data_IF_787940916053
#
_entry.id   IF_787940916053
#
_cell.length_a   1.000
_cell.length_b   1.000
_cell.length_c   1.000
_cell.angle_alpha   90.00
_cell.angle_beta   90.00
_cell.angle_gamma   90.00
#
_symmetry.space_group_name_H-M   'P 1'
#
loop_
_entity.id
_entity.type
_entity.pdbx_description
1 polymer ?
#
# COMPACT_ATOMS: atom_id res chain seq x y z
N UNK A 1 4.01 -15.45 -13.61
CA UNK A 1 4.35 -16.16 -12.64
C UNK A 1 6.04 -16.24 -12.39
N UNK A 2 7.08 -16.80 -13.41
CA UNK A 2 8.18 -16.61 -13.71
C UNK A 2 9.20 -15.77 -12.91
N UNK A 3 8.41 -14.62 -12.98
CA UNK A 3 9.43 -13.35 -12.88
C UNK A 3 9.36 -13.65 -11.01
N UNK A 4 8.16 -13.97 -10.51
CA UNK A 4 7.80 -13.69 -8.95
C UNK A 4 8.82 -14.66 -8.36
N UNK A 5 8.67 -15.96 -9.23
CA UNK A 5 9.44 -17.04 -8.67
C UNK A 5 10.58 -16.77 -8.54
N UNK A 6 11.28 -15.99 -9.73
CA UNK A 6 12.61 -15.57 -9.63
C UNK A 6 13.35 -14.60 -8.51
N UNK A 7 12.47 -13.88 -8.44
CA UNK A 7 12.23 -12.86 -7.34
C UNK A 7 12.68 -13.62 -5.94
N UNK A 8 11.47 -14.43 -5.31
CA UNK A 8 11.74 -15.34 -4.55
C UNK A 8 12.79 -16.24 -3.77
N UNK A 9 13.31 -16.71 -5.32
CA UNK A 9 14.39 -18.08 -5.26
C UNK A 9 15.77 -17.21 -5.55
N UNK A 10 15.96 -15.76 -5.12
CA UNK A 10 17.47 -14.78 -4.73
C UNK A 10 17.69 -14.63 -3.16
N UNK A 11 18.04 -15.25 -2.29
CA UNK A 11 17.76 -14.94 -0.87
C UNK A 11 18.57 -13.70 -0.85
N UNK A 12 19.49 -13.58 -1.85
CA UNK A 12 20.07 -11.90 -1.28
C UNK A 12 19.34 -10.66 -1.92
N UNK A 13 18.57 -11.22 -2.92
CA UNK A 13 17.62 -10.49 -3.26
C UNK A 13 16.70 -9.44 -2.39
N UNK A 14 16.09 -10.92 -1.82
CA UNK A 14 14.73 -10.85 -0.83
C UNK A 14 15.06 -10.30 0.46
N UNK A 15 16.64 -10.85 0.81
CA UNK A 15 17.11 -9.78 1.98
C UNK A 15 17.27 -8.09 2.12
N UNK A 16 17.83 -7.81 0.83
CA UNK A 16 17.93 -6.35 0.13
C UNK A 16 16.13 -5.79 0.35
N UNK A 17 15.43 -6.65 -0.49
CA UNK A 17 13.83 -5.65 -0.60
C UNK A 17 13.29 -5.55 1.04
N UNK A 18 13.65 -6.71 1.83
CA UNK A 18 13.03 -6.47 3.28
C UNK A 18 13.77 -5.40 4.25
N UNK A 19 14.97 -5.04 3.76
CA UNK A 19 15.75 -4.23 4.48
C UNK A 19 14.93 -2.83 4.20
N UNK A 20 15.01 -3.08 2.45
CA UNK A 20 14.63 -1.28 2.01
C UNK A 20 13.38 -1.31 2.80
N UNK A 21 12.21 -2.43 2.67
CA UNK A 21 10.97 -2.61 2.88
C UNK A 21 10.80 -1.56 4.02
N UNK A 22 11.65 -2.05 5.26
CA UNK A 22 11.56 -1.55 6.90
C UNK A 22 11.90 -0.29 6.96
N UNK A 23 13.03 -0.36 6.17
CA UNK A 23 13.71 1.43 6.17
C UNK A 23 12.38 2.85 5.31
N UNK A 24 11.70 2.24 4.42
CA UNK A 24 10.81 2.42 3.92
C UNK A 24 9.21 3.01 4.17
N UNK A 25 9.22 2.07 5.47
CA UNK A 25 8.01 2.16 6.59
C UNK A 25 8.15 2.74 7.68
N UNK A 26 9.31 2.69 7.92
CA UNK A 26 9.96 3.98 9.29
C UNK A 26 9.58 5.22 8.77
N UNK A 27 10.19 5.48 7.52
CA UNK A 27 10.17 6.77 7.04
C UNK A 27 9.20 6.97 6.97
N UNK A 28 8.23 6.30 5.87
CA UNK A 28 7.00 6.83 5.71
C UNK A 28 5.70 7.41 7.35
N UNK A 29 6.27 6.06 8.10
CA UNK A 29 5.52 6.74 9.46
C UNK A 29 5.77 7.77 10.13
N UNK A 30 7.00 8.26 10.01
CA UNK A 30 7.63 9.52 10.56
C UNK A 30 6.77 10.73 9.42
N UNK A 31 6.56 10.14 7.85
CA UNK A 31 6.16 11.63 7.07
C UNK A 31 4.45 11.47 7.55
N UNK A 32 4.06 10.46 8.08
CA UNK A 32 2.40 10.68 8.29
C UNK A 32 1.86 11.31 9.71
N UNK A 33 3.12 11.54 10.51
CA UNK A 33 3.29 12.52 12.14
C UNK A 33 3.11 13.97 11.26
N UNK A 34 3.55 14.13 10.00
CA UNK A 34 4.02 16.20 9.56
C UNK A 34 2.51 16.31 8.92
N UNK A 35 1.94 17.24 9.24
CA UNK A 35 0.70 17.88 8.51
C UNK A 35 0.63 18.05 7.51
N UNK A 36 1.80 18.43 6.91
CA UNK A 36 2.71 18.64 5.92
C UNK A 36 2.92 17.70 4.98
N UNK A 37 4.09 16.87 5.37
CA UNK A 37 4.46 15.63 4.62
C UNK A 37 3.85 14.38 4.51
N UNK A 38 2.42 14.64 5.32
CA UNK A 38 1.33 13.11 5.03
C UNK A 38 0.22 13.56 3.57
N UNK A 39 0.42 15.07 3.05
CA UNK A 39 -0.07 15.33 1.78
C UNK A 39 0.89 14.98 0.65
N UNK A 40 1.93 14.84 1.14
CA UNK A 40 2.99 14.58 0.12
C UNK A 40 2.33 13.58 -1.22
N UNK A 41 2.50 13.43 -2.76
CA UNK A 41 2.72 12.27 -3.60
C UNK A 41 3.49 11.29 -3.10
N UNK A 42 4.64 11.94 -2.81
CA UNK A 42 5.65 10.82 -2.14
C UNK A 42 4.99 10.00 -1.08
N UNK A 43 4.46 10.59 -0.07
CA UNK A 43 4.20 9.89 1.40
C UNK A 43 2.96 8.55 0.80
N UNK A 44 1.98 9.42 -0.20
CA UNK A 44 1.03 8.39 -0.85
C UNK A 44 0.90 7.22 -1.72
N UNK A 45 2.25 7.54 -2.26
CA UNK A 45 3.12 6.41 -3.24
C UNK A 45 3.92 5.26 -2.86
N UNK A 46 4.36 5.86 -1.34
CA UNK A 46 5.47 4.70 -0.50
C UNK A 46 4.32 4.13 -0.14
N UNK A 47 3.35 4.57 1.10
CA UNK A 47 2.20 4.13 1.18
C UNK A 47 1.38 2.45 0.47
N UNK A 48 1.19 3.35 -0.88
CA UNK A 48 0.98 2.54 -2.18
C UNK A 48 1.83 1.90 -2.42
N UNK A 49 2.86 1.57 -2.91
CA UNK A 49 4.01 0.73 -3.16
C UNK A 49 4.44 -0.30 -1.76
N UNK A 50 4.26 -0.12 -0.59
CA UNK A 50 4.34 -0.91 0.99
C UNK A 50 3.28 -2.14 0.39
N UNK A 51 2.34 -1.63 0.40
CA UNK A 51 0.67 -2.26 -0.03
C UNK A 51 1.38 -3.36 -0.96
N UNK A 52 1.36 -2.58 -1.75
CA UNK A 52 1.95 -4.42 -3.26
C UNK A 52 3.41 -5.20 -2.56
N UNK A 53 4.25 -4.14 -2.02
CA UNK A 53 5.58 -5.05 -1.37
C UNK A 53 5.37 -6.24 -0.96
N UNK A 54 3.65 -6.17 -0.01
CA UNK A 54 3.19 -7.42 0.89
C UNK A 54 2.32 -8.28 0.32
N UNK A 55 2.03 -7.73 -0.87
CA UNK A 55 1.22 -8.36 -1.92
C UNK A 55 2.02 -9.39 -2.47
N UNK A 56 3.30 -9.19 -3.21
CA UNK A 56 3.87 -9.85 -3.93
C UNK A 56 5.29 -11.03 -2.99
N UNK A 57 5.82 -9.72 -1.94
CA UNK A 57 6.62 -10.79 -1.08
C UNK A 57 5.94 -11.63 -0.23
N UNK A 58 5.74 -11.23 0.98
CA UNK A 58 4.78 -11.71 1.66
C UNK A 58 4.29 -13.19 1.67
N UNK A 59 4.16 -13.85 2.67
CA UNK A 59 2.94 -15.23 2.23
C UNK A 59 2.65 -15.54 3.95
N UNK A 60 2.83 -14.87 4.99
CA UNK A 60 2.72 -15.17 6.15
C UNK A 60 1.26 -14.81 6.45
N UNK A 61 0.27 -15.66 7.23
CA UNK A 61 -1.04 -15.48 7.66
C UNK A 61 -1.82 -14.06 8.01
N UNK A 62 -0.47 -13.35 8.41
CA UNK A 62 -1.00 -11.41 8.93
C UNK A 62 -0.43 -10.60 7.63
N UNK A 63 0.15 -11.06 6.45
CA UNK A 63 0.19 -10.18 5.43
C UNK A 63 -1.12 -9.52 4.70
N UNK A 64 -2.41 -10.22 5.17
CA UNK A 64 -3.51 -9.73 4.76
C UNK A 64 -3.97 -8.44 5.46
N UNK A 65 -3.66 -8.39 6.75
CA UNK A 65 -4.46 -7.67 7.99
C UNK A 65 -3.37 -6.27 7.36
N UNK A 66 -1.97 -6.58 7.34
CA UNK A 66 -0.82 -5.51 7.01
C UNK A 66 -1.17 -4.49 5.81
N UNK A 67 -1.77 -5.37 4.44
CA UNK A 67 -2.13 -4.57 3.79
C UNK A 67 -3.04 -4.18 3.67
N UNK A 68 -4.42 -4.44 4.03
CA UNK A 68 -5.45 -3.94 4.58
C UNK A 68 -5.65 -2.26 5.35
N UNK A 69 -4.64 -2.32 6.07
CA UNK A 69 -3.92 -1.20 7.15
C UNK A 69 -3.17 0.06 6.10
N UNK A 70 -2.74 -0.29 5.05
CA UNK A 70 -1.85 0.17 3.95
C UNK A 70 -3.07 0.77 3.09
N UNK A 71 -4.25 -0.04 2.54
CA UNK A 71 -5.21 0.40 1.70
C UNK A 71 -5.90 1.74 2.64
N UNK A 72 -6.59 0.80 4.08
CA UNK A 72 -7.03 2.22 4.90
C UNK A 72 -6.50 3.50 4.48
N UNK A 73 -5.26 4.07 5.50
CA UNK A 73 -4.41 4.71 5.24
C UNK A 73 -4.14 5.42 4.05
N UNK A 74 -4.13 4.70 3.36
CA UNK A 74 -4.17 5.33 1.52
C UNK A 74 -5.22 5.73 1.83
N UNK A 75 -6.63 5.35 1.98
CA UNK A 75 -7.49 6.17 1.34
C UNK A 75 -8.02 7.30 2.34
N UNK A 76 -7.80 7.30 3.81
CA UNK A 76 -7.85 8.36 4.44
C UNK A 76 -6.49 9.47 4.44
N UNK A 77 -5.74 8.86 3.19
CA UNK A 77 -4.73 10.18 2.56
C UNK A 77 -5.03 11.10 1.60
N UNK A 78 -6.13 9.87 0.78
CA UNK A 78 -6.60 10.50 -0.09
C UNK A 78 -7.92 11.72 -0.41
N UNK A 79 -8.36 11.59 0.93
CA UNK A 79 -9.31 12.18 1.85
C UNK A 79 -8.78 13.62 2.05
N UNK A 80 -7.92 13.04 2.92
CA UNK A 80 -7.03 14.44 3.43
C UNK A 80 -6.16 15.22 2.36
N UNK A 81 -5.71 15.05 1.37
CA UNK A 81 -5.25 15.50 0.08
C UNK A 81 -6.53 16.18 -0.60
N UNK A 82 -7.74 15.63 -0.76
CA UNK A 82 -8.94 16.31 -1.34
C UNK A 82 -8.84 16.23 -2.69
N UNK A 83 -9.93 16.43 -3.44
CA UNK A 83 -10.23 16.36 -4.65
C UNK A 83 -9.07 17.08 -5.70
N UNK A 84 -8.55 17.89 -5.35
CA UNK A 84 -7.74 18.59 -6.52
C UNK A 84 -6.57 17.94 -6.84
N UNK A 85 -5.87 16.99 -5.85
CA UNK A 85 -5.21 15.93 -6.92
C UNK A 85 -4.96 15.43 -7.75
N UNK A 86 -6.56 15.11 -7.90
CA UNK A 86 -7.58 13.96 -8.68
C UNK A 86 -7.39 14.67 -10.24
N UNK A 87 -6.85 16.29 -10.40
CA UNK A 87 -6.38 17.14 -11.12
C UNK A 87 -5.12 16.88 -11.71
N UNK A 88 -3.76 16.45 -11.07
CA UNK A 88 -2.59 16.62 -11.53
C UNK A 88 -2.14 15.22 -11.82
N UNK A 89 -1.33 14.77 -12.91
CA UNK A 89 -1.03 13.79 -12.99
C UNK A 89 -0.70 12.63 -12.12
N UNK A 90 -0.12 13.30 -11.34
CA UNK A 90 0.71 11.91 -10.80
C UNK A 90 -0.70 11.48 -9.51
N UNK A 91 -1.09 12.48 -9.12
CA UNK A 91 -2.35 12.32 -7.73
C UNK A 91 -3.26 11.26 -8.59
N UNK A 92 -3.52 11.58 -9.58
CA UNK A 92 -4.23 11.12 -10.47
C UNK A 92 -3.96 9.27 -10.59
N UNK A 93 -3.18 9.16 -11.28
CA UNK A 93 -2.07 7.87 -10.95
C UNK A 93 -1.89 7.05 -9.94
N UNK A 94 -1.76 7.87 -8.82
CA UNK A 94 -1.78 7.64 -7.45
C UNK A 94 -3.08 6.81 -7.08
N UNK A 95 -3.87 7.41 -7.11
CA UNK A 95 -5.63 7.11 -7.04
C UNK A 95 -5.88 5.58 -7.90
N UNK A 96 -5.78 5.81 -9.18
CA UNK A 96 -5.88 4.86 -9.86
C UNK A 96 -4.95 3.52 -10.11
N UNK A 97 -3.79 3.76 -9.47
CA UNK A 97 -3.24 1.85 -8.47
C UNK A 97 -4.07 1.59 -7.70
N UNK A 98 -3.97 3.01 -6.42
CA UNK A 98 -4.83 2.35 -5.32
C UNK A 98 -6.29 1.45 -5.46
N UNK A 99 -6.73 2.32 -6.45
CA UNK A 99 -8.02 1.90 -6.66
C UNK A 99 -8.17 0.21 -7.27
N UNK A 100 -6.95 -0.17 -7.90
CA UNK A 100 -6.56 -1.44 -9.36
C UNK A 100 -6.82 -2.43 -7.98
N UNK A 101 -5.80 -2.06 -6.36
CA UNK A 101 -5.11 -3.30 -5.46
C UNK A 101 -6.83 -3.60 -5.21
N UNK A 102 -7.58 -2.60 -4.60
CA UNK A 102 -9.40 -2.79 -4.36
C UNK A 102 -9.98 -4.00 -5.32
N UNK A 103 -9.87 -3.41 -6.31
CA UNK A 103 -10.86 -4.02 -7.32
C UNK A 103 -10.33 -5.19 -7.83
N UNK A 104 -9.15 -5.77 -7.56
CA UNK A 104 -8.03 -6.92 -8.00
C UNK A 104 -8.43 -7.83 -6.82
N UNK A 105 -8.74 -7.66 -5.74
CA UNK A 105 -9.45 -8.48 -4.90
C UNK A 105 -10.83 -8.15 -4.12
N UNK A 106 -11.60 -9.12 -4.82
CA UNK A 106 -12.84 -9.24 -4.57
C UNK A 106 -13.64 -9.22 -3.21
N UNK A 107 -13.01 -10.18 -2.36
CA UNK A 107 -13.20 -11.04 -1.21
C UNK A 107 -13.06 -9.77 -0.33
N UNK A 108 -12.94 -8.92 -0.62
CA UNK A 108 -13.39 -7.88 0.34
C UNK A 108 -14.28 -6.81 0.44
N UNK A 109 -15.21 -7.29 -0.35
CA UNK A 109 -16.69 -6.75 -0.34
C UNK A 109 -17.52 -7.64 0.57
N UNK A 110 -16.77 -8.99 0.95
CA UNK A 110 -17.26 -9.91 2.41
C UNK A 110 -16.85 -9.71 3.52
N UNK A 111 -15.79 -9.48 3.48
CA UNK A 111 -15.42 -8.94 4.92
C UNK A 111 -15.91 -7.96 5.76
N UNK A 112 -16.42 -6.35 4.63
CA UNK A 112 -17.48 -5.58 5.36
C UNK A 112 -18.67 -5.86 5.35
N UNK A 113 -18.96 -6.88 4.76
CA UNK A 113 -20.62 -7.38 5.23
C UNK A 113 -20.73 -8.22 6.51
N UNK A 114 -19.27 -9.18 6.72
CA UNK A 114 -19.13 -10.25 7.37
C UNK A 114 -19.05 -9.67 8.85
N UNK A 115 -18.57 -8.54 8.98
CA UNK A 115 -17.89 -7.41 10.09
C UNK A 115 -19.00 -5.99 10.57
N UNK A 116 -19.87 -6.03 9.59
CA UNK A 116 -20.92 -5.30 10.03
C UNK A 116 -22.17 -5.63 10.26
N UNK A 117 -22.02 -6.94 10.96
CA UNK A 117 -23.15 -7.94 11.43
C UNK A 117 -23.42 -8.70 12.68
N UNK A 118 -22.14 -7.97 13.29
CA UNK A 118 -21.64 -8.60 14.19
C UNK A 118 -22.01 -7.38 15.90
#
# INVERSE_FOLDING_TARGET
MAAWANIRLSPKAMLKAQSEYTIALAETNKALRSTEECKKDETLALVVLLSIYEVIVCSDDAFMDRWMAHLEGATLLIELRGPDQLTKRDGLSLFRHLRAQIVRHPSLKFLGQVYASG
#
